data_IF_161900544640
#
_entry.id   IF_161900544640
#
_cell.length_a   1.000
_cell.length_b   1.000
_cell.length_c   1.000
_cell.angle_alpha   90.00
_cell.angle_beta   90.00
_cell.angle_gamma   90.00
#
_symmetry.space_group_name_H-M   'P 1'
#
loop_
_entity.id
_entity.type
_entity.pdbx_description
1 polymer ?
#
# COMPACT_ATOMS: atom_id res chain seq x y z
N UNK A 1 -4.07 -15.69 -1.00
CA UNK A 1 -3.20 -14.35 -1.33
C UNK A 1 -5.04 -13.63 -1.23
N UNK A 2 -4.52 -12.54 -0.58
CA UNK A 2 -5.73 -11.97 -0.10
C UNK A 2 -6.83 -12.05 -0.45
N UNK A 3 -7.28 -11.79 -1.93
CA UNK A 3 -8.30 -11.89 -2.55
C UNK A 3 -8.95 -13.55 -2.94
N UNK A 4 -7.96 -14.30 -3.12
CA UNK A 4 -8.20 -15.97 -3.26
C UNK A 4 -8.68 -16.31 -1.91
N UNK A 5 -7.92 -16.21 -1.11
CA UNK A 5 -8.34 -16.90 0.46
C UNK A 5 -9.89 -15.93 1.11
N UNK A 6 -9.76 -14.65 0.58
CA UNK A 6 -11.13 -14.13 1.40
C UNK A 6 -12.26 -12.96 0.45
N UNK A 7 -12.18 -13.32 -0.96
CA UNK A 7 -13.05 -13.04 -1.64
C UNK A 7 -13.48 -14.12 -2.78
N UNK A 8 -14.54 -13.79 -3.05
CA UNK A 8 -15.65 -14.66 -4.12
C UNK A 8 -15.75 -13.86 -5.21
N UNK A 9 -16.23 -12.65 -5.15
CA UNK A 9 -17.09 -11.82 -6.39
C UNK A 9 -15.74 -10.62 -6.89
N UNK A 10 -15.87 -10.71 -7.98
CA UNK A 10 -14.83 -9.37 -8.70
C UNK A 10 -15.22 -8.19 -8.16
N UNK A 11 -17.07 -7.93 -8.05
CA UNK A 11 -17.47 -6.85 -7.71
C UNK A 11 -16.90 -6.25 -5.72
N UNK A 12 -16.57 -7.47 -5.14
CA UNK A 12 -16.63 -7.27 -4.04
C UNK A 12 -15.21 -7.74 -3.50
N UNK A 13 -14.20 -7.15 -3.70
CA UNK A 13 -13.07 -7.91 -3.56
C UNK A 13 -12.08 -7.39 -2.42
N UNK A 14 -12.59 -6.22 -1.73
CA UNK A 14 -12.11 -6.11 -0.25
C UNK A 14 -11.38 -5.01 -0.35
N UNK A 15 -10.06 -4.95 -1.12
CA UNK A 15 -8.65 -4.07 -1.39
C UNK A 15 -8.74 -3.65 -2.49
N UNK A 16 -8.03 -2.76 -2.59
CA UNK A 16 -7.30 -1.54 -3.86
C UNK A 16 -5.36 -1.28 -3.50
N UNK A 17 -4.70 -1.32 -4.19
CA UNK A 17 -3.36 -0.87 -4.74
C UNK A 17 -3.14 -1.15 -5.80
N UNK A 18 -2.76 0.61 -6.26
CA UNK A 18 -2.00 1.30 -7.33
C UNK A 18 -1.16 0.09 -8.02
N UNK A 19 -1.18 -0.03 -9.38
CA UNK A 19 -0.85 -0.97 -10.08
C UNK A 19 0.07 -0.24 -10.99
N UNK A 20 0.85 1.16 -11.08
CA UNK A 20 2.24 1.75 -11.46
C UNK A 20 2.94 2.53 -10.24
N UNK A 21 3.80 2.99 -10.14
CA UNK A 21 4.51 4.38 -9.46
C UNK A 21 4.29 5.59 -9.93
N UNK A 22 3.62 5.30 -11.07
CA UNK A 22 2.94 7.09 -11.11
C UNK A 22 1.52 6.63 -10.75
N UNK A 23 0.85 5.91 -10.77
CA UNK A 23 -0.83 5.92 -9.71
C UNK A 23 -0.55 5.85 -8.33
N UNK A 24 1.04 5.26 -8.01
CA UNK A 24 1.02 5.09 -6.52
C UNK A 24 1.11 6.34 -6.28
N UNK A 25 2.18 7.28 -6.61
CA UNK A 25 2.29 8.81 -6.17
C UNK A 25 1.01 9.53 -6.41
N UNK A 26 0.08 9.96 -7.40
CA UNK A 26 -0.67 10.25 -7.22
C UNK A 26 -2.20 9.77 -6.15
N UNK A 27 -2.07 8.63 -6.09
CA UNK A 27 -3.53 8.18 -5.09
C UNK A 27 -3.04 8.84 -3.99
N UNK A 28 -1.48 8.42 -3.30
CA UNK A 28 -0.99 8.57 -1.72
C UNK A 28 -1.25 10.61 -1.64
N UNK A 29 -1.09 11.50 -3.33
CA UNK A 29 -0.96 12.49 -2.65
C UNK A 29 -2.85 13.11 -2.78
N UNK A 30 -3.47 12.26 -3.74
CA UNK A 30 -5.64 12.51 -3.26
C UNK A 30 -5.63 12.16 -1.83
N UNK A 31 -4.95 10.85 -1.36
CA UNK A 31 -5.45 10.11 0.23
C UNK A 31 -5.08 11.22 1.28
N UNK A 32 -4.25 11.03 1.14
CA UNK A 32 -3.09 12.05 2.37
C UNK A 32 -2.33 13.19 1.87
N UNK A 33 -2.18 14.35 3.14
CA UNK A 33 -1.26 15.25 3.34
C UNK A 33 -0.27 15.03 3.67
N UNK A 34 1.10 15.22 2.81
CA UNK A 34 2.16 14.91 3.66
C UNK A 34 2.52 15.30 5.13
N UNK A 35 1.70 15.86 5.85
CA UNK A 35 2.03 16.20 7.37
C UNK A 35 1.15 14.59 7.97
N UNK A 36 0.42 13.86 7.67
CA UNK A 36 -0.21 12.71 7.87
C UNK A 36 1.18 11.29 7.78
N UNK A 37 1.66 11.47 6.95
CA UNK A 37 2.68 10.45 6.44
C UNK A 37 4.27 10.86 7.52
N UNK A 38 4.60 9.84 7.72
CA UNK A 38 5.73 9.73 8.70
C UNK A 38 6.75 8.79 8.55
N UNK A 39 7.60 9.56 8.22
CA UNK A 39 9.18 9.59 7.82
C UNK A 39 9.68 8.42 9.41
N UNK A 40 10.72 7.41 9.08
CA UNK A 40 10.61 6.56 10.37
C UNK A 40 11.89 5.47 10.28
N UNK A 41 12.64 4.69 11.12
CA UNK A 41 13.69 4.15 10.33
C UNK A 41 13.45 2.90 11.00
N UNK A 42 13.13 1.61 10.51
CA UNK A 42 12.59 0.38 11.08
C UNK A 42 13.84 -0.37 12.26
N UNK A 43 13.70 -0.84 12.73
CA UNK A 43 14.56 -1.65 13.58
C UNK A 43 15.29 -2.85 12.91
N UNK A 44 14.22 -3.02 12.22
CA UNK A 44 14.61 -4.94 11.35
C UNK A 44 15.18 -3.90 10.14
N UNK A 45 15.36 -3.02 9.83
CA UNK A 45 15.59 -2.27 8.59
C UNK A 45 17.13 -3.30 8.00
N UNK A 46 18.01 -3.52 8.73
CA UNK A 46 19.56 -3.68 8.53
C UNK A 46 18.66 -5.14 8.48
N UNK A 47 18.07 -5.84 8.73
CA UNK A 47 17.82 -7.53 8.32
C UNK A 47 17.65 -7.86 7.04
N UNK A 48 16.43 -6.65 6.89
CA UNK A 48 16.00 -6.78 5.84
C UNK A 48 16.58 -6.47 4.12
N UNK A 49 17.56 -5.68 4.36
CA UNK A 49 18.42 -4.94 3.36
C UNK A 49 19.64 -4.74 3.25
N UNK A 50 20.26 -5.18 4.39
CA UNK A 50 21.62 -5.87 4.99
C UNK A 50 22.47 -6.64 3.68
#
# INVERSE_FOLDING_TARGET
TIRGDFCIQVGRNIIHGSDAVESANKEIALWFNEKELVSWQPAAESWVYG
#
